data_IF_231759064317
#
_entry.id   IF_231759064317
#
_cell.length_a   1.000
_cell.length_b   1.000
_cell.length_c   1.000
_cell.angle_alpha   90.00
_cell.angle_beta   90.00
_cell.angle_gamma   90.00
#
_symmetry.space_group_name_H-M   'P 1'
#
loop_
_entity.id
_entity.type
_entity.pdbx_description
1 polymer ?
#
# COMPACT_ATOMS: atom_id res chain seq x y z
N UNK A 1 23.78 4.44 -10.17
CA UNK A 1 25.30 3.79 -10.12
C UNK A 1 25.26 2.26 -10.15
N UNK A 2 25.68 1.57 -10.90
CA UNK A 2 25.43 0.24 -11.41
C UNK A 2 25.48 -0.83 -10.16
N UNK A 3 25.03 -1.54 -9.47
CA UNK A 3 25.20 -2.46 -8.25
C UNK A 3 25.91 -3.44 -8.68
N UNK A 4 27.25 -3.32 -8.05
CA UNK A 4 28.47 -4.89 -7.60
C UNK A 4 27.20 -5.71 -7.39
N UNK A 5 28.23 -7.16 -7.65
CA UNK A 5 27.40 -8.34 -7.69
C UNK A 5 27.14 -9.02 -6.47
N UNK A 6 27.80 -8.51 -5.39
CA UNK A 6 27.35 -8.15 -3.91
C UNK A 6 26.32 -7.46 -3.66
N UNK A 7 26.42 -6.28 -4.04
CA UNK A 7 25.15 -5.59 -3.27
C UNK A 7 23.84 -6.31 -3.80
N UNK A 8 23.78 -6.63 -4.90
CA UNK A 8 22.95 -7.16 -5.58
C UNK A 8 22.59 -8.61 -4.91
N UNK A 9 23.37 -9.10 -4.41
CA UNK A 9 23.40 -10.36 -3.44
C UNK A 9 22.73 -10.20 -2.25
N UNK A 10 23.08 -9.21 -1.91
CA UNK A 10 22.76 -8.55 -0.56
C UNK A 10 21.38 -8.33 -0.50
N UNK A 11 21.04 -7.12 -1.62
CA UNK A 11 19.91 -6.73 -1.93
C UNK A 11 19.04 -8.26 -1.86
N UNK A 12 19.06 -9.38 -2.61
CA UNK A 12 18.23 -10.18 -3.09
C UNK A 12 17.99 -11.10 -1.48
N UNK A 13 18.98 -11.02 -0.73
CA UNK A 13 18.94 -11.44 0.61
C UNK A 13 18.04 -11.18 1.61
N UNK A 14 18.27 -9.96 1.64
CA UNK A 14 18.07 -8.93 2.72
C UNK A 14 16.02 -8.96 2.12
N UNK A 15 15.78 -8.86 1.10
CA UNK A 15 14.62 -8.63 0.49
C UNK A 15 13.19 -9.92 0.98
N UNK A 16 14.29 -10.93 0.34
CA UNK A 16 13.54 -12.45 1.17
C UNK A 16 13.40 -12.41 2.34
N UNK A 17 14.42 -11.90 2.95
CA UNK A 17 13.93 -12.43 4.97
C UNK A 17 12.75 -11.02 5.15
N UNK A 18 13.20 -10.29 4.65
CA UNK A 18 12.25 -8.88 5.19
C UNK A 18 10.85 -9.13 4.63
N UNK A 19 10.65 -9.71 3.35
CA UNK A 19 9.57 -10.31 3.17
C UNK A 19 9.09 -11.42 3.84
N UNK A 20 9.57 -12.30 4.34
CA UNK A 20 8.81 -13.28 5.16
C UNK A 20 8.58 -12.71 6.70
N UNK A 21 9.78 -11.39 7.16
CA UNK A 21 9.14 -11.25 8.60
C UNK A 21 7.94 -10.44 8.11
N UNK A 22 7.58 -9.92 7.43
CA UNK A 22 6.31 -8.87 6.70
C UNK A 22 5.50 -9.87 6.90
N UNK A 23 5.05 -10.93 5.96
CA UNK A 23 4.13 -12.46 6.17
C UNK A 23 3.53 -12.38 7.31
N UNK A 24 5.08 -13.10 8.10
CA UNK A 24 4.84 -13.32 9.86
C UNK A 24 4.14 -12.85 10.69
N UNK A 25 4.58 -11.30 10.63
CA UNK A 25 3.79 -10.17 11.05
C UNK A 25 2.67 -10.12 10.93
N UNK A 26 2.23 -10.15 9.87
CA UNK A 26 1.00 -10.25 9.30
C UNK A 26 -0.25 -11.01 9.40
N UNK A 27 0.47 -12.01 9.58
CA UNK A 27 0.01 -13.77 9.71
C UNK A 27 -0.41 -13.53 11.85
N UNK A 28 0.37 -13.24 12.06
CA UNK A 28 0.36 -13.09 13.72
C UNK A 28 -0.84 -11.93 13.81
N UNK A 29 -0.74 -10.72 13.42
CA UNK A 29 -1.66 -9.41 13.56
C UNK A 29 -3.01 -10.15 13.33
N UNK A 30 -3.28 -11.37 12.45
CA UNK A 30 -4.41 -11.75 11.57
C UNK A 30 -5.13 -13.15 12.62
N UNK A 31 -4.53 -13.28 13.29
CA UNK A 31 -4.56 -14.76 14.55
C UNK A 31 -5.30 -13.84 15.79
N UNK A 32 -4.86 -12.96 16.43
CA UNK A 32 -5.90 -11.79 17.28
C UNK A 32 -7.06 -12.14 17.26
N UNK A 33 -7.68 -12.61 18.50
CA UNK A 33 -9.02 -12.94 18.03
C UNK A 33 -10.00 -11.83 18.44
N UNK A 34 -10.68 -11.23 17.43
CA UNK A 34 -11.88 -10.03 17.73
C UNK A 34 -12.28 -9.81 18.88
N UNK A 35 -12.42 -10.35 19.95
CA UNK A 35 -12.80 -9.81 21.55
C UNK A 35 -11.33 -8.95 21.94
N UNK A 36 -9.85 -9.46 21.72
CA UNK A 36 -9.25 -8.65 22.28
C UNK A 36 -9.10 -7.20 22.02
N UNK A 37 -9.25 -6.77 20.71
CA UNK A 37 -9.12 -5.57 20.17
C UNK A 37 -10.09 -5.26 20.16
N UNK A 38 -10.19 -4.01 21.33
CA UNK A 38 -11.45 -3.03 20.93
C UNK A 38 -11.75 -2.90 20.00
N UNK A 39 -13.50 -3.48 19.18
CA UNK A 39 -13.78 -2.81 18.13
C UNK A 39 -13.99 -1.48 17.56
N UNK A 40 -13.21 -0.49 17.02
CA UNK A 40 -13.65 0.60 16.60
C UNK A 40 -14.29 0.84 15.33
N UNK A 41 -14.81 2.12 14.94
CA UNK A 41 -15.27 2.45 13.86
C UNK A 41 -14.66 2.35 12.69
N UNK A 42 -13.34 1.80 12.74
CA UNK A 42 -12.03 1.62 11.75
C UNK A 42 -11.86 0.08 11.37
N UNK A 43 -12.67 -0.72 12.41
CA UNK A 43 -12.81 -2.21 12.39
C UNK A 43 -13.38 -2.71 11.21
N UNK A 44 -12.64 -3.18 10.40
CA UNK A 44 -13.14 -3.95 8.89
C UNK A 44 -12.97 -5.39 8.88
N UNK A 45 -14.05 -6.27 7.91
CA UNK A 45 -13.98 -7.92 7.99
C UNK A 45 -12.43 -8.79 7.98
N UNK A 46 -12.17 -8.72 9.13
CA UNK A 46 -10.72 -9.66 8.71
C UNK A 46 -10.93 -10.37 7.51
N UNK A 47 -12.05 -11.52 7.54
CA UNK A 47 -11.61 -12.35 5.84
C UNK A 47 -11.81 -11.59 4.51
N UNK A 48 -12.14 -9.99 4.77
CA UNK A 48 -11.49 -9.31 3.58
C UNK A 48 -10.22 -8.72 3.67
N UNK A 49 -9.44 -8.58 4.72
CA UNK A 49 -8.43 -8.10 5.02
C UNK A 49 -7.23 -8.93 4.53
N UNK A 50 -7.97 -10.54 5.29
CA UNK A 50 -6.94 -11.69 4.50
C UNK A 50 -6.73 -11.62 3.26
N UNK A 51 -8.01 -11.47 2.50
CA UNK A 51 -7.34 -11.45 0.91
C UNK A 51 -6.69 -10.41 0.77
N UNK A 52 -7.02 -8.77 0.97
CA UNK A 52 -6.05 -7.89 0.51
C UNK A 52 -4.73 -8.13 0.49
N UNK A 53 -4.19 -8.65 2.15
CA UNK A 53 -2.66 -9.00 2.23
C UNK A 53 -2.42 -10.29 1.39
N UNK A 54 -3.57 -11.24 1.26
CA UNK A 54 -3.04 -12.29 0.25
C UNK A 54 -3.00 -12.28 -1.20
N UNK A 55 -3.08 -11.14 -1.36
CA UNK A 55 -3.15 -10.29 -3.18
C UNK A 55 -1.92 -9.23 -3.04
N UNK A 56 -1.88 -8.75 -1.98
CA UNK A 56 -0.66 -7.86 -1.57
C UNK A 56 0.83 -8.70 -1.50
N UNK A 57 1.12 -9.63 -0.92
CA UNK A 57 1.99 -10.57 -0.96
C UNK A 57 2.39 -11.55 -2.21
N UNK A 58 1.41 -12.07 -2.38
CA UNK A 58 1.41 -12.49 -3.91
C UNK A 58 2.18 -11.61 -4.84
N UNK A 59 1.95 -10.25 -5.31
CA UNK A 59 2.01 -9.21 -6.08
C UNK A 59 3.98 -9.15 -5.82
N UNK A 60 3.83 -9.19 -4.43
CA UNK A 60 5.32 -9.06 -3.71
C UNK A 60 6.03 -10.16 -3.89
N UNK A 61 5.94 -11.38 -4.23
CA UNK A 61 6.35 -12.31 -4.36
C UNK A 61 7.09 -12.70 -5.80
N UNK A 62 5.90 -11.68 -6.57
CA UNK A 62 6.30 -11.83 -8.02
C UNK A 62 7.10 -10.73 -7.79
N UNK A 63 7.01 -9.78 -7.69
CA UNK A 63 8.57 -8.68 -7.80
C UNK A 63 9.39 -9.26 -7.33
N UNK A 64 9.59 -10.46 -6.28
CA UNK A 64 10.52 -10.65 -5.37
C UNK A 64 11.52 -11.71 -7.15
N UNK A 65 10.78 -12.25 -6.93
CA UNK A 65 10.75 -13.20 -8.07
C UNK A 65 11.91 -12.60 -9.41
N UNK A 66 11.23 -11.62 -9.90
CA UNK A 66 12.11 -11.00 -10.89
C UNK A 66 13.17 -10.34 -10.80
N UNK A 67 13.65 -9.71 -9.44
CA UNK A 67 15.12 -9.85 -9.01
C UNK A 67 15.96 -10.76 -9.10
N UNK A 68 16.01 -11.63 -9.53
CA UNK A 68 16.57 -12.85 -9.76
C UNK A 68 16.80 -13.15 -11.53
N UNK A 69 16.02 -12.48 -12.16
CA UNK A 69 16.76 -12.32 -13.43
C UNK A 69 16.43 -11.34 -14.05
N UNK A 70 17.31 -10.05 -13.48
CA UNK A 70 17.78 -8.64 -13.47
C UNK A 70 18.12 -8.79 -15.30
N UNK A 71 17.33 -7.72 -15.86
CA UNK A 71 17.50 -6.93 -17.13
C UNK A 71 18.30 -5.64 -16.28
N UNK A 72 18.94 -4.88 -17.84
CA UNK A 72 19.53 -3.25 -17.78
C UNK A 72 18.13 -2.67 -16.73
N UNK A 73 17.35 -2.84 -17.40
CA UNK A 73 15.95 -1.79 -17.14
C UNK A 73 15.74 -2.27 -15.72
N UNK A 74 15.59 -3.77 -15.05
CA UNK A 74 15.50 -4.14 -13.60
C UNK A 74 16.09 -3.44 -12.72
N UNK A 75 17.76 -3.74 -13.03
CA UNK A 75 18.73 -3.21 -12.35
C UNK A 75 18.37 -1.95 -11.55
N UNK A 76 18.15 -0.64 -13.06
CA UNK A 76 17.99 0.47 -12.80
C UNK A 76 16.93 1.19 -12.13
N UNK A 77 16.11 0.29 -11.82
CA UNK A 77 14.79 0.38 -10.77
C UNK A 77 15.02 0.01 -9.43
N UNK A 78 15.66 -1.50 -9.71
CA UNK A 78 16.24 -1.68 -8.03
C UNK A 78 17.21 -0.72 -7.34
N UNK A 79 17.88 -0.12 -8.40
CA UNK A 79 19.23 0.83 -7.62
C UNK A 79 18.58 2.16 -7.41
N UNK A 80 17.13 2.60 -7.93
CA UNK A 80 16.51 3.93 -7.64
C UNK A 80 15.22 3.66 -6.69
N UNK A 81 14.75 2.20 -6.33
CA UNK A 81 13.77 2.13 -5.66
C UNK A 81 13.49 0.77 -4.50
N UNK A 82 14.49 0.55 -4.94
CA UNK A 82 14.68 -1.23 -4.44
C UNK A 82 14.36 -1.41 -3.11
N UNK A 83 15.56 -0.13 -2.06
CA UNK A 83 15.51 -0.34 -0.75
C UNK A 83 14.24 -0.16 0.10
N UNK A 84 13.44 0.69 -0.63
CA UNK A 84 12.19 1.06 -0.16
C UNK A 84 11.06 -0.34 0.41
N UNK A 85 11.40 -1.15 -0.98
CA UNK A 85 10.96 -2.37 -0.20
C UNK A 85 11.02 -3.14 0.87
N UNK A 86 12.39 -3.37 1.02
CA UNK A 86 12.62 -4.45 2.71
C UNK A 86 13.24 -3.56 3.61
N UNK A 87 12.71 -1.98 3.73
CA UNK A 87 11.80 -1.01 4.62
C UNK A 87 10.87 -1.28 4.83
N UNK A 88 10.00 -1.10 3.96
CA UNK A 88 8.32 -1.31 4.55
C UNK A 88 7.89 -2.52 4.86
N UNK A 89 8.52 -3.75 4.36
CA UNK A 89 8.85 -4.96 5.28
C UNK A 89 8.63 -4.92 6.21
N UNK A 90 10.30 -4.87 6.90
CA UNK A 90 10.59 -4.43 8.16
C UNK A 90 9.43 -3.96 9.07
N UNK A 91 8.96 -2.41 8.40
CA UNK A 91 7.83 -1.77 9.42
C UNK A 91 6.93 -2.54 9.39
N UNK A 92 6.33 -3.23 8.47
CA UNK A 92 4.70 -4.03 8.94
C UNK A 92 5.11 -4.51 9.91
N UNK A 93 6.14 -5.48 10.15
CA UNK A 93 6.84 -6.67 10.84
C UNK A 93 6.82 -6.02 12.08
N UNK A 94 7.51 -4.83 12.56
CA UNK A 94 7.92 -4.35 13.83
C UNK A 94 6.15 -3.39 13.89
N UNK A 95 5.81 -2.79 13.35
CA UNK A 95 4.42 -2.16 13.84
C UNK A 95 3.33 -3.50 14.36
N UNK A 96 3.02 -4.69 13.69
CA UNK A 96 2.75 -5.97 13.93
C UNK A 96 2.94 -6.50 15.67
N UNK A 97 4.32 -6.45 15.94
CA UNK A 97 5.02 -7.04 17.10
C UNK A 97 4.31 -6.03 18.08
N UNK A 98 4.52 -4.77 17.49
CA UNK A 98 4.55 -3.56 18.66
C UNK A 98 2.98 -3.42 19.10
N UNK A 99 2.05 -3.47 17.94
CA UNK A 99 0.55 -3.86 17.73
C UNK A 99 -0.21 -5.08 18.51
N UNK A 100 0.48 -6.51 18.22
CA UNK A 100 -0.31 -7.16 19.28
C UNK A 100 0.17 -7.13 20.17
N UNK A 101 1.20 -6.51 20.61
CA UNK A 101 1.81 -6.25 22.06
C UNK A 101 1.31 -5.51 23.08
N UNK A 102 0.25 -4.76 22.34
CA UNK A 102 -0.14 -3.45 22.98
C UNK A 102 0.42 -2.32 23.36
N UNK A 103 1.11 -1.95 22.55
CA UNK A 103 1.77 -1.14 22.33
C UNK A 103 1.71 -0.21 21.01
N UNK A 104 0.35 0.26 21.20
CA UNK A 104 -0.52 1.27 20.48
C UNK A 104 0.36 2.35 20.00
N UNK A 105 0.68 3.27 20.76
CA UNK A 105 1.77 4.41 20.26
C UNK A 105 2.85 4.27 19.56
N UNK A 106 3.51 3.39 19.60
CA UNK A 106 4.68 2.71 19.26
C UNK A 106 4.36 2.47 17.52
N UNK A 107 3.41 1.40 17.88
CA UNK A 107 3.03 0.65 16.45
C UNK A 107 2.41 2.21 15.28
N UNK A 108 1.15 3.35 16.35
CA UNK A 108 1.07 4.25 15.55
C UNK A 108 2.26 5.26 14.76
N UNK A 109 3.58 5.13 15.59
CA UNK A 109 4.75 5.91 15.07
C UNK A 109 5.48 5.19 13.89
N UNK A 110 5.62 4.12 13.93
CA UNK A 110 5.99 3.15 13.24
C UNK A 110 5.55 3.43 11.76
N UNK A 111 4.26 3.03 11.76
CA UNK A 111 2.98 3.45 10.42
C UNK A 111 3.35 4.70 9.86
N UNK A 112 3.71 6.11 10.55
CA UNK A 112 4.07 7.40 10.18
C UNK A 112 5.40 6.89 9.82
N UNK A 113 6.51 6.80 9.73
CA UNK A 113 7.97 6.19 9.37
C UNK A 113 7.60 5.33 8.46
N UNK A 114 6.79 4.87 7.96
CA UNK A 114 6.14 3.92 6.54
C UNK A 114 5.78 4.73 5.53
N UNK A 115 4.79 5.56 6.16
CA UNK A 115 4.33 6.32 5.08
C UNK A 115 5.26 7.13 4.31
N UNK A 116 6.06 7.69 5.22
CA UNK A 116 6.91 8.36 4.78
C UNK A 116 7.96 7.69 3.56
N UNK A 117 8.35 6.67 4.10
CA UNK A 117 9.20 5.72 2.96
C UNK A 117 8.63 5.47 2.44
N UNK A 118 7.05 5.48 2.01
CA UNK A 118 5.88 5.20 0.86
C UNK A 118 5.89 6.31 0.14
N UNK A 119 5.82 7.86 0.74
CA UNK A 119 5.41 8.77 -0.44
C UNK A 119 7.27 9.21 -0.87
N UNK A 120 8.08 8.76 -0.24
CA UNK A 120 9.64 9.28 -0.95
C UNK A 120 8.98 7.83 -2.14
N UNK A 121 8.98 6.95 -2.05
CA UNK A 121 8.66 6.27 -3.00
C UNK A 121 7.76 6.42 -4.07
N UNK A 122 6.62 7.04 -3.56
CA UNK A 122 5.83 7.81 -4.86
C UNK A 122 5.75 9.14 -5.47
N UNK A 123 6.40 10.46 -4.15
CA UNK A 123 6.69 11.46 -4.77
C UNK A 123 8.09 11.43 -5.43
N UNK A 124 9.12 10.95 -4.90
CA UNK A 124 10.66 11.22 -5.12
C UNK A 124 11.07 10.55 -6.31
N UNK A 125 10.25 9.08 -6.18
CA UNK A 125 10.77 8.29 -7.40
C UNK A 125 9.59 8.12 -8.59
N UNK A 126 8.41 8.98 -8.01
CA UNK A 126 7.66 8.88 -9.43
C UNK A 126 7.01 6.90 -9.84
N UNK A 127 6.78 6.58 -8.92
CA UNK A 127 6.67 5.23 -9.00
C UNK A 127 5.11 5.01 -10.14
N UNK A 128 4.32 6.01 -10.03
CA UNK A 128 3.61 5.99 -10.70
C UNK A 128 3.10 6.26 -12.32
N UNK A 129 4.23 6.57 -12.45
CA UNK A 129 4.85 6.64 -13.95
C UNK A 129 5.63 5.23 -14.95
N UNK A 130 5.80 4.54 -13.64
CA UNK A 130 6.65 3.46 -14.55
C UNK A 130 5.80 2.98 -15.95
N UNK A 131 6.54 2.77 -16.90
CA UNK A 131 5.99 1.85 -17.78
C UNK A 131 6.98 0.76 -18.14
N UNK A 132 6.74 0.19 -19.03
CA UNK A 132 5.05 -0.23 -19.75
C UNK A 132 3.89 -0.34 -18.33
N UNK A 133 2.62 -0.39 -18.31
CA UNK A 133 1.61 -1.32 -17.77
C UNK A 133 2.07 -2.19 -17.10
N UNK A 134 2.68 -3.20 -17.65
CA UNK A 134 3.02 -4.58 -16.86
C UNK A 134 3.75 -4.34 -15.88
N UNK A 135 4.86 -3.50 -16.06
CA UNK A 135 6.36 -2.82 -15.10
C UNK A 135 5.15 -2.52 -14.34
N UNK A 136 4.39 -1.64 -14.36
CA UNK A 136 3.50 -0.47 -13.40
C UNK A 136 2.67 -1.53 -12.48
N UNK A 137 2.34 -2.22 -13.11
CA UNK A 137 1.76 -3.45 -12.17
C UNK A 137 2.33 -4.28 -11.29
N UNK A 138 3.88 -4.61 -11.80
CA UNK A 138 4.61 -5.63 -11.10
C UNK A 138 5.73 -4.70 -10.14
N UNK A 139 5.52 -3.17 -10.15
CA UNK A 139 6.34 -2.53 -9.66
C UNK A 139 5.35 -1.67 -8.71
N UNK A 140 4.82 -0.38 -9.37
CA UNK A 140 4.59 0.52 -8.47
C UNK A 140 2.99 -0.36 -7.80
N UNK A 141 2.19 -1.50 -8.09
CA UNK A 141 1.26 -1.39 -7.38
C UNK A 141 1.88 -2.78 -6.10
N UNK A 142 2.75 -3.26 -5.96
CA UNK A 142 3.27 -3.97 -5.04
C UNK A 142 4.52 -3.48 -4.08
N UNK A 143 4.86 -2.49 -4.51
CA UNK A 143 5.47 -1.39 -3.73
C UNK A 143 5.00 -0.61 -3.29
N UNK A 144 3.60 0.14 -3.97
CA UNK A 144 3.72 1.80 -3.84
C UNK A 144 2.32 1.76 -3.43
N UNK A 145 1.23 1.43 -4.32
CA UNK A 145 -0.31 2.08 -4.47
C UNK A 145 -1.08 0.93 -3.65
N UNK A 146 -1.16 -0.38 -2.80
CA UNK A 146 -1.32 -1.27 -1.69
C UNK A 146 -0.61 -0.76 -0.86
N UNK A 147 0.75 -0.99 -0.79
CA UNK A 147 1.11 -0.92 0.78
C UNK A 147 0.82 1.19 1.09
N UNK A 148 0.61 1.69 0.55
CA UNK A 148 0.42 3.35 0.90
C UNK A 148 -1.42 3.19 1.23
N UNK A 149 -2.27 2.60 0.48
CA UNK A 149 -3.28 2.40 0.99
C UNK A 149 -3.46 1.60 2.29
N UNK A 150 -2.86 0.83 2.85
CA UNK A 150 -2.76 -0.07 3.90
C UNK A 150 -2.53 0.66 4.93
N UNK A 151 -1.02 1.08 4.51
CA UNK A 151 -0.51 2.26 6.02
C UNK A 151 -1.32 3.63 6.42
N UNK A 152 -1.89 3.87 5.00
CA UNK A 152 -2.91 4.99 5.60
C UNK A 152 -4.31 4.46 6.11
N UNK A 153 -5.05 3.07 6.06
CA UNK A 153 -6.11 2.82 6.53
C UNK A 153 -5.30 2.42 8.11
N UNK A 154 -4.51 2.18 8.30
CA UNK A 154 -3.77 1.32 8.98
C UNK A 154 -3.61 2.30 10.49
N UNK A 155 -3.17 3.77 10.08
CA UNK A 155 -3.11 5.06 10.88
C UNK A 155 -4.79 5.13 11.91
N UNK A 156 -5.54 5.08 10.82
CA UNK A 156 -6.54 5.55 11.69
C UNK A 156 -7.40 4.39 12.34
N UNK A 157 -6.86 3.37 11.97
CA UNK A 157 -7.37 1.94 12.48
C UNK A 157 -6.69 1.54 14.04
N UNK A 158 -5.31 1.98 13.74
CA UNK A 158 -4.20 1.93 15.31
C UNK A 158 -4.62 2.87 16.17
N UNK A 159 -5.08 4.41 15.48
CA UNK A 159 -4.90 5.59 15.79
C UNK A 159 -6.36 5.17 16.78
N UNK A 160 -7.45 4.65 16.14
CA UNK A 160 -8.71 4.86 17.30
C UNK A 160 -8.86 3.51 18.10
N UNK A 161 -7.83 2.64 17.64
CA UNK A 161 -7.14 1.26 19.29
C UNK A 161 -6.53 2.43 20.20
N UNK A 162 -5.78 2.96 19.97
CA UNK A 162 -4.91 4.26 20.94
C UNK A 162 -5.90 4.68 21.52
N UNK A 163 -6.59 5.43 20.99
CA UNK A 163 -7.84 6.10 21.93
C UNK A 163 -8.66 5.69 22.80
N UNK A 164 -8.73 4.54 22.49
CA UNK A 164 -10.34 3.42 22.71
C UNK A 164 -11.77 4.04 22.63
N UNK A 165 -11.57 4.70 20.99
CA UNK A 165 -12.78 5.69 20.47
C UNK A 165 -13.83 4.42 19.83
N UNK A 166 -14.68 4.60 21.21
CA UNK A 166 -15.93 4.09 21.41
C UNK A 166 -17.01 4.11 22.31
N UNK A 167 -16.67 5.31 22.41
CA UNK A 167 -17.86 6.58 23.16
C UNK A 167 -18.55 7.59 22.16
N UNK A 168 -19.32 8.53 22.41
CA UNK A 168 -20.17 8.87 21.39
C UNK A 168 -19.25 9.98 20.76
N UNK A 169 -18.26 10.92 21.73
CA UNK A 169 -18.22 11.81 20.88
C UNK A 169 -16.53 11.17 19.80
N UNK A 170 -16.03 10.07 20.13
CA UNK A 170 -15.22 9.27 19.04
C UNK A 170 -16.24 8.72 17.94
N UNK A 171 -17.52 8.51 18.04
CA UNK A 171 -18.56 8.02 16.83
C UNK A 171 -18.55 9.25 16.37
N UNK A 172 -18.82 10.71 16.58
CA UNK A 172 -18.65 12.15 15.66
C UNK A 172 -17.25 12.47 15.22
N UNK A 173 -16.26 12.07 15.94
CA UNK A 173 -15.26 12.35 15.26
C UNK A 173 -14.69 11.17 13.76
N UNK A 174 -14.97 10.05 14.16
CA UNK A 174 -14.83 8.89 13.00
C UNK A 174 -15.92 8.81 12.05
N UNK A 175 -16.79 9.77 12.02
CA UNK A 175 -18.07 9.81 11.09
C UNK A 175 -17.47 11.09 9.95
N UNK A 176 -16.41 12.08 10.86
CA UNK A 176 -15.97 12.91 9.88
C UNK A 176 -14.62 12.63 9.34
N UNK A 177 -13.69 11.80 9.90
CA UNK A 177 -12.34 11.20 9.57
C UNK A 177 -12.77 10.04 8.77
N UNK A 178 -13.80 9.13 8.30
CA UNK A 178 -14.17 8.32 7.57
C UNK A 178 -13.90 8.95 6.10
N UNK A 179 -14.31 10.16 5.96
CA UNK A 179 -14.32 11.12 4.86
C UNK A 179 -12.60 11.61 3.70
N UNK A 180 -11.65 11.37 4.57
CA UNK A 180 -10.16 11.47 4.46
C UNK A 180 -9.69 10.10 3.56
N UNK A 181 -10.86 8.85 3.95
CA UNK A 181 -10.49 7.68 2.73
C UNK A 181 -11.43 7.70 1.19
N UNK A 182 -11.86 8.80 0.83
CA UNK A 182 -12.42 9.20 0.05
C UNK A 182 -11.60 10.28 -0.71
N UNK A 183 -11.37 11.87 0.31
CA UNK A 183 -10.38 12.66 -0.25
C UNK A 183 -9.00 12.52 -0.76
N UNK A 184 -8.68 11.39 0.73
CA UNK A 184 -6.93 11.35 -0.11
C UNK A 184 -6.87 10.51 -1.20
N UNK A 185 -7.28 9.51 -1.24
CA UNK A 185 -6.68 8.46 -2.58
C UNK A 185 -7.57 9.23 -3.64
N UNK A 186 -8.80 10.03 -3.34
CA UNK A 186 -9.48 10.92 -4.57
C UNK A 186 -8.52 11.53 -5.09
N UNK A 187 -7.41 12.25 -4.53
CA UNK A 187 -6.57 12.99 -4.95
C UNK A 187 -5.49 12.61 -5.46
N UNK A 188 -4.85 11.27 -5.47
CA UNK A 188 -4.21 10.49 -6.00
C UNK A 188 -4.75 9.96 -7.09
N UNK A 189 -6.05 10.03 -7.27
CA UNK A 189 -6.63 9.35 -8.58
C UNK A 189 -6.92 10.31 -9.63
N UNK A 190 -7.43 11.60 -9.05
CA UNK A 190 -8.12 12.87 -9.88
C UNK A 190 -6.60 13.90 -10.14
N UNK A 191 -5.54 14.11 -9.76
CA UNK A 191 -4.22 14.43 -9.77
C UNK A 191 -3.72 13.61 -10.51
N UNK A 192 -3.30 12.20 -10.19
CA UNK A 192 -2.42 11.04 -10.72
C UNK A 192 -2.68 10.60 -11.51
N UNK A 193 -3.64 9.91 -11.97
CA UNK A 193 -4.34 8.98 -12.34
C UNK A 193 -4.48 7.56 -12.16
N UNK A 194 -4.11 7.62 -10.33
CA UNK A 194 -3.70 6.40 -10.37
C UNK A 194 -4.75 5.67 -9.56
N UNK A 195 -5.07 4.98 -10.68
CA UNK A 195 -6.17 4.21 -10.57
C UNK A 195 -6.24 2.59 -9.44
N UNK A 196 -5.27 2.04 -9.33
CA UNK A 196 -4.09 1.11 -8.31
C UNK A 196 -4.59 1.83 -6.84
N UNK A 197 -4.30 3.20 -6.44
CA UNK A 197 -4.66 3.48 -4.86
C UNK A 197 -6.06 3.90 -4.98
N UNK A 198 -6.83 3.84 -6.10
CA UNK A 198 -8.29 4.52 -5.83
C UNK A 198 -8.55 2.59 -5.79
N UNK A 199 -8.54 1.93 -6.42
CA UNK A 199 -9.27 0.41 -6.03
C UNK A 199 -8.25 -0.17 -4.80
N UNK A 200 -7.05 0.07 -4.11
CA UNK A 200 -6.83 -0.76 -3.22
C UNK A 200 -7.89 0.05 -2.07
N UNK A 201 -7.76 1.26 -2.05
CA UNK A 201 -8.50 2.12 -1.27
C UNK A 201 -10.19 1.89 -1.06
N UNK A 202 -10.20 1.48 -2.07
CA UNK A 202 -11.78 1.04 -2.38
C UNK A 202 -12.35 -0.49 -1.95
N UNK A 203 -11.50 -1.42 -2.39
CA UNK A 203 -11.52 -2.43 -1.26
C UNK A 203 -11.35 -2.05 -0.11
N UNK A 204 -10.40 -1.38 0.70
CA UNK A 204 -10.74 -1.29 2.26
C UNK A 204 -11.78 -0.57 2.97
N UNK A 205 -12.03 0.17 2.08
CA UNK A 205 -13.95 0.60 2.63
C UNK A 205 -14.67 -0.06 2.17
N UNK A 206 -14.35 -0.92 1.28
CA UNK A 206 -15.48 -2.42 1.55
C UNK A 206 -15.23 -2.92 2.55
N UNK A 207 -13.81 -3.70 2.88
CA UNK A 207 -13.83 -4.66 3.95
C UNK A 207 -13.99 -3.84 5.15
N UNK A 208 -14.05 -2.64 5.56
CA UNK A 208 -14.84 -1.94 6.50
C UNK A 208 -15.91 -1.82 6.45
N UNK A 209 -17.03 -1.28 5.44
CA UNK A 209 -18.35 -1.89 5.68
C UNK A 209 -18.97 -2.77 5.91
N UNK A 210 -18.35 -4.16 5.53
CA UNK A 210 -18.50 -5.36 6.14
C UNK A 210 -18.09 -5.71 7.89
N UNK A 211 -17.16 -5.28 8.19
CA UNK A 211 -16.45 -5.18 9.06
C UNK A 211 -18.05 -4.21 10.32
N UNK A 212 -17.95 -3.33 10.10
CA UNK A 212 -18.84 -2.22 10.69
C UNK A 212 -20.74 -3.03 10.45
N UNK A 213 -21.09 -3.34 9.13
CA UNK A 213 -22.18 -4.19 8.75
C UNK A 213 -22.63 -5.11 10.04
N UNK A 214 -21.50 -6.45 10.17
CA UNK A 214 -21.70 -7.43 10.82
C UNK A 214 -21.53 -6.89 12.17
N UNK A 215 -20.83 -5.61 13.14
CA UNK A 215 -20.86 -5.71 13.91
C UNK A 215 -21.61 -4.74 14.40
N UNK A 216 -22.57 -4.51 14.43
CA UNK A 216 -23.52 -3.14 13.97
C UNK A 216 -23.33 -1.89 15.15
N UNK A 217 -21.61 -1.90 15.57
CA UNK A 217 -21.70 -0.76 17.16
C UNK A 217 -22.21 0.51 16.46
N UNK A 218 -21.66 1.31 14.88
CA UNK A 218 -21.57 2.52 14.26
C UNK A 218 -22.72 2.73 13.30
N UNK A 219 -23.26 2.99 13.70
CA UNK A 219 -24.88 3.08 12.64
C UNK A 219 -24.74 3.59 11.04
N UNK A 220 -23.37 4.50 11.47
CA UNK A 220 -23.46 5.62 9.85
C UNK A 220 -22.44 4.68 9.39
N UNK A 221 -21.52 4.83 9.94
CA UNK A 221 -19.98 3.70 9.12
C UNK A 221 -20.10 3.39 8.25
N UNK A 222 -20.45 2.01 8.27
CA UNK A 222 -20.53 1.23 6.94
C UNK A 222 -21.64 1.99 5.99
N UNK A 223 -22.46 3.03 5.85
CA UNK A 223 -22.78 3.49 4.88
C UNK A 223 -21.87 4.15 4.11
N UNK A 224 -21.22 5.29 5.16
CA UNK A 224 -20.78 6.08 4.43
C UNK A 224 -19.25 5.18 3.79
N UNK A 225 -18.89 4.18 4.49
CA UNK A 225 -17.31 3.15 4.16
C UNK A 225 -18.01 2.52 2.65
N UNK A 226 -19.82 2.24 2.57
CA UNK A 226 -19.80 1.85 0.84
C UNK A 226 -19.96 2.71 -0.02
N UNK A 227 -20.78 3.88 0.68
CA UNK A 227 -20.41 5.12 -0.37
C UNK A 227 -18.99 5.11 -1.26
N UNK A 228 -17.83 5.52 -0.03
CA UNK A 228 -16.80 5.76 -0.45
C UNK A 228 -16.14 4.46 -1.22
N UNK A 229 -16.55 3.88 -0.94
CA UNK A 229 -15.97 2.40 -1.89
C UNK A 229 -15.97 2.66 -3.03
N UNK A 230 -17.99 2.84 -3.59
CA UNK A 230 -18.74 2.73 -4.71
C UNK A 230 -17.51 4.31 -5.77
N UNK A 231 -17.47 5.17 -5.00
CA UNK A 231 -17.31 5.95 -5.58
C UNK A 231 -15.85 6.09 -6.40
N UNK A 232 -14.85 5.89 -5.26
CA UNK A 232 -13.77 5.49 -5.81
C UNK A 232 -13.63 4.22 -6.61
N UNK A 233 -14.66 3.16 -6.72
CA UNK A 233 -14.22 1.79 -7.42
C UNK A 233 -14.83 2.74 -9.17
N UNK A 234 -15.98 3.70 -9.44
CA UNK A 234 -16.58 4.11 -10.44
C UNK A 234 -14.82 4.91 -10.83
N UNK A 235 -14.64 5.96 -10.22
CA UNK A 235 -13.60 6.72 -10.26
C UNK A 235 -12.28 6.08 -10.92
N UNK A 236 -11.91 5.20 -10.20
CA UNK A 236 -10.72 3.84 -10.87
C UNK A 236 -11.09 3.75 -12.06
N UNK A 237 -12.11 3.20 -12.38
CA UNK A 237 -12.88 2.52 -13.77
C UNK A 237 -12.80 3.62 -14.67
N UNK A 238 -13.33 4.34 -14.49
CA UNK A 238 -12.75 6.24 -15.39
C UNK A 238 -11.27 6.08 -15.47
N UNK A 239 -10.34 6.64 -14.63
CA UNK A 239 -9.44 6.64 -14.51
C UNK A 239 -8.54 5.82 -15.23
N UNK A 240 -8.49 4.63 -15.09
CA UNK A 240 -8.44 3.25 -15.65
C UNK A 240 -8.52 3.52 -17.24
N UNK A 241 -9.73 3.46 -17.87
CA UNK A 241 -10.10 3.38 -19.57
C UNK A 241 -9.53 4.52 -20.01
N UNK A 242 -9.80 5.95 -19.22
CA UNK A 242 -9.78 7.24 -20.22
C UNK A 242 -9.07 7.69 -20.00
N UNK A 243 -7.68 7.67 -18.99
CA UNK A 243 -6.34 8.19 -18.06
C UNK A 243 -5.49 7.01 -18.58
N UNK A 244 -5.44 6.14 -18.51
CA UNK A 244 -4.69 4.75 -18.27
C UNK A 244 -3.45 5.07 -17.63
N UNK A 245 -2.16 4.67 -17.90
CA UNK A 245 -1.02 4.92 -16.78
C UNK A 245 -0.08 6.14 -16.82
N UNK A 246 -0.05 7.09 -16.24
CA UNK A 246 0.00 8.51 -16.29
C UNK A 246 1.31 8.61 -17.36
N UNK A 247 1.54 9.82 -18.22
CA UNK A 247 3.21 9.69 -18.74
C UNK A 247 3.89 10.85 -17.91
N UNK A 248 5.15 10.80 -17.52
CA UNK A 248 5.73 11.84 -16.89
C UNK A 248 6.17 13.34 -18.42
N UNK A 249 5.91 14.35 -18.09
CA UNK A 249 5.92 15.49 -19.08
C UNK A 249 7.66 16.41 -18.57
N UNK A 250 8.28 15.95 -19.17
CA UNK A 250 9.42 17.13 -18.46
C UNK A 250 10.55 16.38 -18.89
N UNK A 251 11.89 16.91 -19.48
CA UNK A 251 13.57 16.20 -19.37
C UNK A 251 13.85 15.42 -18.48
N UNK A 252 13.30 14.72 -17.47
CA UNK A 252 13.71 14.00 -16.48
C UNK A 252 13.11 12.54 -16.94
N UNK A 253 14.18 11.72 -17.57
CA UNK A 253 13.96 10.88 -18.44
C UNK A 253 12.94 10.05 -17.30
N UNK A 254 11.84 9.41 -18.62
CA UNK A 254 11.32 8.45 -17.94
C UNK A 254 12.17 7.61 -17.60
N UNK A 255 11.97 6.34 -16.69
CA UNK A 255 12.85 5.23 -17.03
C UNK A 255 13.49 4.30 -17.91
N UNK A 256 13.49 4.94 -18.93
CA UNK A 256 13.61 4.53 -20.21
C UNK A 256 15.02 3.79 -20.47
N UNK A 257 15.53 3.20 -20.11
CA UNK A 257 16.41 2.63 -21.51
C UNK A 257 16.49 3.00 -22.72
N UNK A 258 17.24 3.66 -23.22
CA UNK A 258 17.41 3.66 -24.75
C UNK A 258 17.16 2.64 -25.41
N UNK A 259 16.58 2.15 -25.88
CA UNK A 259 16.67 0.88 -27.00
C UNK A 259 17.96 1.53 -28.41
N UNK A 260 18.77 1.26 -27.84
CA UNK A 260 20.20 1.58 -28.96
C UNK A 260 19.58 1.31 -30.46
N UNK A 261 19.34 1.89 -31.11
CA UNK A 261 19.51 1.76 -32.57
C UNK A 261 20.62 0.89 -32.77
N UNK A 262 20.49 -0.72 -32.84
CA UNK A 262 21.42 -1.61 -33.53
C UNK A 262 21.46 -0.92 -35.07
N UNK A 263 22.28 0.24 -35.43
CA UNK A 263 22.54 0.23 -36.84
C UNK A 263 23.37 -0.67 -36.96
N UNK A 264 23.29 -1.86 -37.79
CA UNK A 264 24.08 -2.45 -39.00
C UNK A 264 24.27 -1.50 -39.80
N UNK A 265 25.85 -1.32 -39.67
CA UNK A 265 26.82 -0.92 -41.00
C UNK A 265 27.98 -1.51 -40.40
N UNK A 266 28.43 -2.19 -41.30
CA UNK A 266 29.41 -3.18 -42.11
C UNK A 266 30.64 -2.09 -42.90
#
# INVERSE_FOLDING_TARGET
MAYSVEEIRTYKAVTIITLFLSIYGSLKYTGVPEGDLAYTPFSASNSLLFIYWGVLYLWQIIYTAQIFFPDEYRLSIISLVGWHFPIFNVLIYIWSELFTSGHYILSEIVLIINLFNLFALYFAHKTFTVKPVVNWLLIHVPLTAMPISWVMYALFWNGAVMFHIHKLFGRILANVFIWDFLLVPGLFLLLFNDWAIGFSNAYLMFALAFGQLATKVFALQWIFAFVIAGILTVWSFIAMFVGGVREEFGENAPLLVEEGTVTQSA
#
